data_IF_155654319759
#
_entry.id   IF_155654319759
#
_cell.length_a   1.000
_cell.length_b   1.000
_cell.length_c   1.000
_cell.angle_alpha   90.00
_cell.angle_beta   90.00
_cell.angle_gamma   90.00
#
_symmetry.space_group_name_H-M   'P 1'
#
loop_
_entity.id
_entity.type
_entity.pdbx_description
1 polymer ?
#
# COMPACT_ATOMS: atom_id res chain seq x y z
N UNK A 1 25.71 -5.33 -22.13
CA UNK A 1 24.09 -4.58 -22.03
C UNK A 1 23.20 -5.41 -20.71
N UNK A 2 22.75 -4.03 -19.78
CA UNK A 2 22.27 -4.55 -18.62
C UNK A 2 20.90 -5.35 -19.19
N UNK A 3 20.87 -6.73 -19.14
CA UNK A 3 19.44 -7.20 -19.00
C UNK A 3 18.46 -6.85 -18.18
N UNK A 4 17.40 -5.91 -18.65
CA UNK A 4 16.55 -5.48 -17.89
C UNK A 4 15.45 -6.74 -17.56
N UNK A 5 14.57 -6.79 -16.07
CA UNK A 5 14.35 -7.83 -15.45
C UNK A 5 12.76 -7.94 -16.86
N UNK A 6 12.84 -9.32 -17.47
CA UNK A 6 11.55 -9.77 -18.60
C UNK A 6 10.36 -9.84 -17.58
N UNK A 7 9.05 -9.17 -17.48
CA UNK A 7 8.08 -8.84 -17.42
C UNK A 7 7.01 -9.48 -18.59
N UNK A 8 5.98 -10.85 -18.09
CA UNK A 8 5.42 -11.48 -18.90
C UNK A 8 4.08 -11.23 -18.33
N UNK A 9 2.85 -11.33 -20.07
CA UNK A 9 1.28 -11.23 -18.96
C UNK A 9 0.86 -12.94 -18.12
N UNK A 10 1.76 -13.57 -17.96
CA UNK A 10 1.65 -15.11 -17.18
C UNK A 10 1.98 -14.39 -15.88
N UNK A 11 2.99 -13.27 -15.47
CA UNK A 11 3.42 -12.48 -14.34
C UNK A 11 2.21 -11.77 -13.76
N UNK A 12 1.28 -11.23 -14.83
CA UNK A 12 0.43 -9.58 -14.33
C UNK A 12 -0.59 -10.66 -12.99
N UNK A 13 -0.36 -10.20 -11.68
CA UNK A 13 -1.27 -10.33 -11.13
C UNK A 13 -2.96 -9.29 -11.19
N UNK A 14 -2.40 -8.19 -11.07
CA UNK A 14 -3.58 -7.37 -11.23
C UNK A 14 -2.97 -5.99 -12.37
N UNK A 15 -4.19 -5.28 -12.54
CA UNK A 15 -4.34 -4.30 -13.38
C UNK A 15 -4.66 -3.07 -12.06
N UNK A 16 -4.07 -1.94 -11.83
CA UNK A 16 -4.83 -1.16 -10.85
C UNK A 16 -5.01 0.26 -11.74
N UNK A 17 -5.41 1.52 -11.46
CA UNK A 17 -5.74 2.58 -12.28
C UNK A 17 -4.68 3.38 -12.75
N UNK A 18 -3.65 3.59 -12.26
CA UNK A 18 -2.52 3.42 -12.91
C UNK A 18 -1.26 2.78 -13.48
N UNK A 19 -1.18 1.70 -12.35
CA UNK A 19 -0.27 0.70 -12.43
C UNK A 19 -0.18 -0.65 -12.45
N UNK A 20 0.30 -1.53 -13.49
CA UNK A 20 0.38 -2.95 -13.20
C UNK A 20 1.00 -3.35 -12.39
N UNK A 21 0.47 -4.44 -11.46
CA UNK A 21 1.11 -5.36 -10.67
C UNK A 21 1.71 -6.95 -11.55
N UNK A 22 2.93 -6.74 -11.42
CA UNK A 22 3.35 -8.15 -11.45
C UNK A 22 4.12 -8.85 -10.33
N UNK A 23 3.62 -10.64 -10.27
CA UNK A 23 4.72 -10.96 -9.55
C UNK A 23 6.26 -11.18 -9.80
N UNK A 24 6.88 -10.88 -9.04
CA UNK A 24 8.18 -10.76 -9.64
C UNK A 24 8.86 -12.24 -10.01
N UNK A 25 9.35 -12.65 -11.39
CA UNK A 25 9.42 -13.90 -11.84
C UNK A 25 10.54 -14.67 -11.16
N UNK A 26 11.51 -14.14 -10.34
CA UNK A 26 12.89 -14.72 -9.85
C UNK A 26 12.23 -15.06 -8.32
N UNK A 27 11.15 -14.28 -7.49
CA UNK A 27 11.15 -14.19 -6.22
C UNK A 27 9.91 -14.00 -5.88
N UNK A 28 9.16 -15.15 -5.71
CA UNK A 28 7.90 -15.40 -5.21
C UNK A 28 7.22 -14.55 -4.00
N UNK A 29 8.13 -14.07 -3.41
CA UNK A 29 7.79 -13.02 -2.20
C UNK A 29 7.86 -11.38 -2.33
N UNK A 30 8.14 -11.12 -3.58
CA UNK A 30 8.44 -10.01 -4.60
C UNK A 30 6.97 -9.45 -5.44
N UNK A 31 7.02 -8.12 -5.53
CA UNK A 31 6.04 -7.95 -6.85
C UNK A 31 6.76 -6.74 -7.37
N UNK A 32 6.35 -6.48 -8.40
CA UNK A 32 6.57 -5.33 -9.70
C UNK A 32 5.48 -4.73 -9.74
N UNK A 33 5.51 -3.01 -9.25
CA UNK A 33 4.22 -2.75 -10.16
C UNK A 33 5.06 -1.60 -10.99
N UNK A 34 3.92 -1.57 -11.73
CA UNK A 34 4.78 -0.69 -13.33
C UNK A 34 3.87 0.03 -13.60
N UNK A 35 4.19 1.83 -13.98
CA UNK A 35 3.79 2.42 -14.17
C UNK A 35 2.45 1.99 -15.82
N UNK A 36 1.36 2.13 -16.17
CA UNK A 36 0.37 1.61 -17.35
C UNK A 36 1.00 2.67 -18.51
N UNK A 37 1.92 2.49 -19.31
CA UNK A 37 1.93 3.03 -20.54
C UNK A 37 1.23 3.58 -21.31
N UNK A 38 1.05 5.00 -21.61
CA UNK A 38 0.02 5.54 -22.32
C UNK A 38 -0.86 6.71 -21.84
N UNK A 39 -1.26 5.88 -20.21
CA UNK A 39 -2.05 6.72 -19.38
C UNK A 39 -1.81 8.00 -19.22
N UNK A 40 -2.30 9.13 -19.16
CA UNK A 40 -2.60 10.16 -18.35
C UNK A 40 -1.31 10.64 -17.40
N UNK A 41 -0.98 11.86 -17.79
CA UNK A 41 -0.09 12.15 -16.54
C UNK A 41 1.22 11.28 -16.39
N UNK A 42 1.36 9.72 -17.14
CA UNK A 42 2.79 9.21 -17.15
C UNK A 42 3.66 9.62 -16.33
N UNK A 43 4.51 11.04 -17.04
CA UNK A 43 5.52 11.24 -16.69
C UNK A 43 5.28 12.02 -14.92
N UNK A 44 4.65 12.23 -14.83
CA UNK A 44 3.80 12.32 -13.08
C UNK A 44 3.99 11.27 -12.08
N UNK A 45 3.48 10.23 -12.73
CA UNK A 45 2.78 8.99 -12.48
C UNK A 45 4.38 8.56 -12.00
N UNK A 46 5.48 8.00 -13.33
CA UNK A 46 6.83 7.63 -13.08
C UNK A 46 7.48 8.49 -11.31
N UNK A 47 7.30 9.39 -11.22
CA UNK A 47 7.84 10.67 -10.36
C UNK A 47 7.54 10.10 -9.12
N UNK A 48 6.38 9.51 -9.40
CA UNK A 48 5.57 9.19 -7.49
C UNK A 48 6.26 7.99 -7.94
N UNK A 49 6.53 7.20 -8.25
CA UNK A 49 7.12 5.57 -7.92
C UNK A 49 8.57 6.23 -7.37
N UNK A 50 9.45 7.27 -8.24
CA UNK A 50 11.03 7.80 -7.36
C UNK A 50 10.21 8.31 -5.88
N UNK A 51 9.35 9.56 -5.96
CA UNK A 51 9.05 9.71 -4.55
C UNK A 51 8.54 8.95 -3.31
N UNK A 52 8.01 7.81 -3.95
CA UNK A 52 7.59 6.66 -3.28
C UNK A 52 8.98 5.34 -2.48
N UNK A 53 9.70 5.18 -2.94
CA UNK A 53 11.26 4.65 -2.56
C UNK A 53 11.92 5.70 -1.65
N UNK A 54 12.11 7.33 -1.65
CA UNK A 54 12.49 8.18 -1.41
C UNK A 54 11.70 8.12 0.45
N UNK A 55 10.82 8.94 -0.08
CA UNK A 55 9.62 9.39 0.97
C UNK A 55 8.65 8.02 2.01
N UNK A 56 8.73 7.20 1.23
CA UNK A 56 7.61 6.21 2.36
C UNK A 56 8.85 5.01 2.87
N UNK A 57 9.50 5.56 3.55
CA UNK A 57 10.26 4.62 5.10
C UNK A 57 9.72 4.86 6.14
N UNK A 58 9.55 3.54 6.82
CA UNK A 58 9.39 3.41 8.20
C UNK A 58 10.15 4.38 9.17
N UNK A 59 10.30 5.29 9.97
CA UNK A 59 10.55 6.29 10.74
C UNK A 59 10.75 6.07 12.02
N UNK A 60 10.38 4.46 12.45
CA UNK A 60 10.44 4.01 13.63
C UNK A 60 10.09 2.30 12.96
N UNK A 61 10.74 1.21 14.48
CA UNK A 61 10.05 0.07 14.20
C UNK A 61 8.77 -0.58 14.18
N UNK A 62 7.80 0.22 14.77
CA UNK A 62 6.53 0.27 14.49
C UNK A 62 5.95 0.36 13.21
N UNK A 63 6.53 1.45 12.64
CA UNK A 63 6.43 1.91 11.21
C UNK A 63 6.23 0.53 10.46
N UNK A 64 7.34 -0.30 10.23
CA UNK A 64 7.67 -1.27 10.13
C UNK A 64 7.04 -2.48 9.49
N UNK A 65 5.53 -2.36 10.62
CA UNK A 65 4.96 -3.29 11.01
C UNK A 65 3.56 -3.01 10.20
N UNK A 66 3.61 -1.85 9.66
CA UNK A 66 1.75 -1.03 9.48
C UNK A 66 2.06 -1.00 8.28
N UNK A 67 3.35 -0.24 7.23
CA UNK A 67 3.51 0.04 6.09
C UNK A 67 4.41 -1.33 5.34
N UNK A 68 3.55 -1.44 3.81
CA UNK A 68 4.55 -2.33 3.11
C UNK A 68 5.80 -1.64 2.79
N UNK A 69 6.57 -2.80 2.79
CA UNK A 69 8.17 -2.63 2.37
C UNK A 69 8.36 -2.16 0.66
N UNK A 70 9.11 -1.47 0.67
CA UNK A 70 9.82 -1.31 -0.63
C UNK A 70 10.97 -1.43 -0.79
N UNK A 71 11.68 -2.26 -2.13
CA UNK A 71 12.87 -3.16 -2.00
C UNK A 71 13.86 -1.72 -2.59
N UNK A 72 13.59 -1.27 -3.29
CA UNK A 72 13.91 -0.44 -4.58
C UNK A 72 12.83 -0.42 -6.00
N UNK A 73 14.25 0.04 -6.78
CA UNK A 73 13.65 0.17 -8.61
C UNK A 73 14.45 -0.83 -9.07
N UNK A 74 14.12 -1.27 -10.31
CA UNK A 74 14.46 -2.54 -11.34
C UNK A 74 13.76 -1.69 -12.83
N UNK A 75 15.10 -2.01 -13.20
CA UNK A 75 14.70 -1.21 -15.14
C UNK A 75 13.76 -3.15 -15.52
N UNK A 76 12.77 -3.07 -16.34
CA UNK A 76 11.95 -4.21 -16.86
C UNK A 76 11.80 -3.97 -18.39
N UNK A 77 11.43 -4.81 -18.85
CA UNK A 77 11.29 -4.33 -20.36
C UNK A 77 9.60 -3.97 -20.69
N UNK A 78 9.14 -3.26 -19.35
CA UNK A 78 7.70 -2.39 -19.51
C UNK A 78 8.23 -1.19 -19.06
N UNK A 79 9.25 -0.77 -18.30
CA UNK A 79 10.16 0.14 -17.97
C UNK A 79 10.29 0.13 -16.79
N UNK A 80 10.47 1.66 -15.88
CA UNK A 80 11.11 1.43 -14.26
C UNK A 80 9.31 0.64 -13.37
N UNK A 81 10.18 -0.27 -12.63
CA UNK A 81 9.49 -1.46 -12.07
C UNK A 81 9.70 -0.60 -10.62
N UNK A 82 8.97 -0.61 -9.61
CA UNK A 82 9.18 -0.62 -8.43
C UNK A 82 8.93 -1.50 -7.78
N UNK A 83 9.82 -2.24 -6.85
CA UNK A 83 9.94 -3.67 -6.07
C UNK A 83 9.55 -3.49 -4.69
N UNK A 84 8.58 -4.61 -4.58
CA UNK A 84 7.88 -4.05 -2.68
C UNK A 84 7.96 -5.56 -2.19
N UNK A 85 7.72 -5.59 -1.09
CA UNK A 85 7.08 -7.05 -0.53
C UNK A 85 5.84 -7.73 -0.38
N UNK A 86 5.66 -8.63 -1.16
CA UNK A 86 4.06 -9.41 -1.05
C UNK A 86 3.71 -9.45 0.34
N UNK A 87 2.85 -9.20 0.34
CA UNK A 87 1.88 -8.93 1.77
C UNK A 87 1.12 -10.58 1.51
N UNK A 88 1.22 -11.41 2.34
CA UNK A 88 0.76 -13.03 2.39
C UNK A 88 -0.25 -13.21 3.55
N UNK A 89 -1.00 -13.89 3.49
CA UNK A 89 -1.98 -14.35 4.53
C UNK A 89 -0.84 -15.72 5.29
N UNK A 90 -1.29 -16.66 6.47
CA UNK A 90 -0.53 -17.58 6.92
C UNK A 90 -0.46 -18.77 5.79
N UNK A 91 -0.65 -18.55 4.73
CA UNK A 91 -1.39 -20.16 3.94
C UNK A 91 -0.23 -19.64 2.21
N UNK A 92 0.57 -18.15 2.56
CA UNK A 92 0.72 -17.74 1.74
C UNK A 92 0.19 -16.98 0.25
N UNK A 93 -1.00 -17.33 0.35
CA UNK A 93 -1.78 -16.19 -0.43
C UNK A 93 -1.94 -14.97 -0.34
N UNK A 94 -1.80 -14.22 -1.61
CA UNK A 94 -1.61 -12.70 -1.69
C UNK A 94 -2.94 -12.43 -0.07
N UNK A 95 -2.81 -11.35 0.87
CA UNK A 95 -3.56 -10.81 1.70
C UNK A 95 -4.47 -10.03 1.42
N UNK A 96 -5.74 -10.29 1.91
CA UNK A 96 -7.16 -9.86 1.62
C UNK A 96 -6.67 -8.39 1.88
N UNK A 97 -7.76 -7.93 1.43
CA UNK A 97 -7.90 -6.34 1.35
C UNK A 97 -9.08 -5.86 2.72
N UNK A 98 -9.13 -4.85 3.17
CA UNK A 98 -10.12 -4.47 4.12
C UNK A 98 -11.66 -4.51 3.49
N UNK A 99 -11.42 -4.09 2.31
CA UNK A 99 -12.42 -3.82 1.39
C UNK A 99 -13.11 -5.05 1.21
N UNK A 100 -12.12 -6.44 0.65
CA UNK A 100 -12.52 -7.47 0.93
C UNK A 100 -13.36 -8.38 2.11
N UNK A 101 -12.48 -8.38 3.23
CA UNK A 101 -13.10 -9.01 4.34
C UNK A 101 -14.25 -7.98 4.56
N UNK A 102 -14.84 -6.53 4.54
CA UNK A 102 -15.74 -5.75 4.86
C UNK A 102 -16.87 -6.27 4.02
N UNK A 103 -16.55 -6.41 2.53
CA UNK A 103 -17.37 -7.31 1.35
C UNK A 103 -18.18 -8.50 2.12
N UNK A 104 -17.23 -9.55 2.15
CA UNK A 104 -17.39 -11.00 2.68
C UNK A 104 -17.78 -11.28 3.83
N UNK A 105 -18.32 -10.06 5.06
CA UNK A 105 -18.46 -10.02 6.24
C UNK A 105 -17.63 -11.17 7.03
N UNK A 106 -16.19 -10.63 6.92
CA UNK A 106 -14.73 -11.35 7.90
C UNK A 106 -14.69 -10.97 8.88
N UNK A 107 -15.18 -9.52 8.76
CA UNK A 107 -14.74 -8.14 10.33
C UNK A 107 -15.60 -9.03 11.16
N UNK A 108 -14.90 -9.73 12.19
CA UNK A 108 -14.68 -10.22 13.43
C UNK A 108 -14.43 -9.32 14.74
N UNK A 109 -15.01 -9.37 16.01
CA UNK A 109 -14.56 -9.07 16.91
C UNK A 109 -12.92 -8.92 16.93
N UNK A 110 -12.17 -9.75 16.54
CA UNK A 110 -11.11 -10.52 16.88
C UNK A 110 -10.62 -8.64 15.91
N UNK A 111 -10.55 -9.15 14.68
CA UNK A 111 -10.01 -8.43 12.89
C UNK A 111 -10.36 -6.83 13.31
N UNK A 112 -11.17 -6.51 14.17
CA UNK A 112 -12.29 -5.46 14.51
C UNK A 112 -11.02 -4.60 15.90
N UNK A 113 -10.48 -5.36 16.55
CA UNK A 113 -9.51 -4.69 17.39
C UNK A 113 -8.37 -4.68 17.06
N UNK A 114 -7.16 -5.32 15.98
CA UNK A 114 -6.80 -5.31 15.44
C UNK A 114 -6.59 -3.74 14.49
N UNK A 115 -7.74 -3.75 13.95
CA UNK A 115 -8.11 -2.59 12.81
C UNK A 115 -8.20 -1.32 14.34
N UNK A 116 -8.46 -1.57 14.82
CA UNK A 116 -8.49 0.21 15.63
C UNK A 116 -7.20 0.22 16.10
N UNK A 117 -6.41 -0.77 16.56
CA UNK A 117 -4.90 -0.79 17.15
C UNK A 117 -4.37 -0.11 15.60
N UNK A 118 -4.48 -0.56 14.24
CA UNK A 118 -3.81 -0.30 13.55
C UNK A 118 -4.25 1.69 12.78
N UNK A 119 -5.74 2.09 13.59
CA UNK A 119 -5.64 3.36 13.38
C UNK A 119 -5.29 4.53 14.66
N UNK A 120 -4.99 3.64 15.58
CA UNK A 120 -3.98 4.32 16.37
C UNK A 120 -2.37 4.52 16.17
N UNK A 121 -2.04 3.62 15.65
CA UNK A 121 -0.94 3.85 14.32
C UNK A 121 -0.99 4.97 13.52
N UNK A 122 -1.85 4.78 12.90
CA UNK A 122 -2.10 5.56 11.54
C UNK A 122 -2.54 6.73 12.32
N UNK A 123 -3.15 7.77 13.33
CA UNK A 123 -3.42 8.57 13.62
C UNK A 123 -1.86 9.42 14.41
N UNK A 124 -0.69 8.71 14.87
CA UNK A 124 0.11 8.76 16.02
C UNK A 124 1.00 8.49 14.72
N UNK A 125 1.32 7.93 14.14
CA UNK A 125 2.73 8.33 12.83
C UNK A 125 3.44 9.66 12.21
N UNK A 126 4.70 9.91 11.76
CA UNK A 126 4.62 10.66 11.42
C UNK A 126 4.89 10.59 9.82
N UNK A 127 4.80 9.25 9.26
CA UNK A 127 4.87 9.24 8.22
C UNK A 127 3.50 9.44 7.23
N UNK A 128 3.91 9.94 6.26
CA UNK A 128 2.93 11.17 5.15
C UNK A 128 2.30 9.77 4.66
N UNK A 129 0.97 9.77 4.99
CA UNK A 129 0.31 9.03 3.80
C UNK A 129 -1.32 9.58 3.18
N UNK A 130 -0.88 10.12 1.97
CA UNK A 130 -1.79 10.81 1.46
C UNK A 130 -3.16 10.20 1.10
N UNK A 131 -3.32 8.92 1.06
CA UNK A 131 -4.68 8.11 0.92
C UNK A 131 -4.96 6.61 1.75
N UNK A 132 -5.68 6.89 2.55
CA UNK A 132 -5.99 5.22 3.42
C UNK A 132 -7.10 5.00 2.59
N UNK A 133 -7.38 3.87 1.70
CA UNK A 133 -8.99 3.68 1.31
C UNK A 133 -8.97 1.76 1.67
N UNK A 134 -10.19 1.15 2.38
CA UNK A 134 -10.20 0.20 2.44
C UNK A 134 -9.27 -0.68 1.11
N UNK A 135 -9.09 -0.59 -0.16
CA UNK A 135 -8.61 -1.10 -0.61
C UNK A 135 -6.82 -1.47 -0.35
N UNK A 136 -6.59 -0.46 -0.25
CA UNK A 136 -5.41 -0.05 0.23
C UNK A 136 -4.53 -0.70 1.40
N UNK A 137 -5.92 -1.14 2.33
CA UNK A 137 -5.13 -1.95 3.71
C UNK A 137 -5.26 -3.20 3.46
N UNK A 138 -4.79 -4.15 3.69
CA UNK A 138 -4.33 -5.50 3.46
C UNK A 138 -4.44 -6.17 5.03
N UNK A 139 -4.72 -7.39 5.21
CA UNK A 139 -4.76 -7.93 6.42
C UNK A 139 -3.39 -9.16 6.57
N UNK A 140 -2.63 -8.78 6.71
CA UNK A 140 -1.46 -9.80 6.37
C UNK A 140 -0.83 -10.56 7.74
N UNK A 141 -0.56 -11.97 7.19
CA UNK A 141 0.59 -12.35 8.60
C UNK A 141 1.61 -11.92 8.74
N UNK A 142 2.11 -11.99 9.80
CA UNK A 142 3.48 -11.40 10.03
C UNK A 142 4.35 -12.53 10.76
N UNK A 143 4.72 -12.92 9.76
CA UNK A 143 5.45 -14.60 10.48
C UNK A 143 6.90 -14.84 11.27
N UNK A 144 7.45 -13.50 11.49
CA UNK A 144 8.59 -12.88 12.96
C UNK A 144 7.46 -13.25 14.25
N UNK A 145 5.89 -12.61 14.42
CA UNK A 145 5.39 -12.72 15.32
C UNK A 145 4.54 -13.77 15.66
N UNK A 146 4.39 -14.58 14.22
CA UNK A 146 2.97 -15.49 14.14
C UNK A 146 1.65 -14.94 14.17
N UNK A 147 1.44 -13.65 13.96
CA UNK A 147 0.17 -12.82 14.10
C UNK A 147 -0.23 -12.49 12.77
N UNK A 148 -1.27 -11.93 12.55
CA UNK A 148 -1.91 -11.29 11.56
C UNK A 148 -1.59 -9.83 12.20
N UNK A 149 -1.94 -8.92 11.46
CA UNK A 149 -2.24 -7.48 10.94
C UNK A 149 -2.47 -6.45 9.90
N UNK A 150 -2.93 -5.17 10.13
CA UNK A 150 -3.67 -4.50 9.25
C UNK A 150 -2.34 -3.68 8.89
N UNK A 151 -2.27 -3.68 7.06
CA UNK A 151 -1.18 -2.66 6.82
C UNK A 151 -0.99 -1.86 5.39
N UNK A 152 -0.69 -1.08 5.13
CA UNK A 152 -0.99 -0.14 3.99
C UNK A 152 -0.03 -0.60 2.90
N UNK A 153 -0.30 -1.19 1.77
CA UNK A 153 0.25 -1.49 0.49
C UNK A 153 0.26 -0.72 -0.44
N UNK A 154 -0.62 0.68 -0.75
CA UNK A 154 -0.68 1.91 -1.56
C UNK A 154 -1.52 2.78 -0.74
N UNK A 155 -1.00 3.65 -1.78
CA UNK A 155 -1.44 5.13 -1.07
C UNK A 155 -0.65 6.38 -0.78
N UNK A 156 0.44 6.64 -0.95
CA UNK A 156 1.95 6.88 -0.77
C UNK A 156 1.64 8.47 -2.13
N UNK A 157 0.76 8.13 -2.71
CA UNK A 157 1.14 8.68 -4.22
C UNK A 157 -0.07 10.18 -3.89
N UNK A 158 0.47 11.36 -4.44
CA UNK A 158 0.01 12.72 -4.91
C UNK A 158 -1.08 13.20 -4.19
N UNK A 159 -1.35 13.86 -2.97
CA UNK A 159 -1.59 15.78 -3.24
C UNK A 159 -0.29 16.91 -3.19
N UNK A 160 0.14 17.77 -4.02
CA UNK A 160 0.49 19.33 -3.91
C UNK A 160 0.53 19.71 -2.74
N UNK A 161 -0.65 19.54 -1.66
CA UNK A 161 -1.15 20.58 -0.91
C UNK A 161 -0.52 19.36 0.40
N UNK A 162 -0.78 18.31 0.41
CA UNK A 162 0.50 17.92 2.15
C UNK A 162 2.05 18.14 1.51
N UNK A 163 2.30 19.06 0.94
CA UNK A 163 3.96 19.63 1.27
C UNK A 163 3.67 20.74 2.43
N UNK A 164 2.64 21.24 2.24
CA UNK A 164 2.36 22.32 3.54
C UNK A 164 2.73 21.18 4.82
N UNK A 165 1.91 19.94 5.00
CA UNK A 165 2.11 19.29 6.12
C UNK A 165 3.63 19.15 6.47
N UNK A 166 4.32 19.07 5.23
CA UNK A 166 5.66 18.84 6.01
C UNK A 166 6.04 19.65 6.90
N UNK A 167 5.41 20.80 6.45
CA UNK A 167 5.72 22.41 7.48
C UNK A 167 5.28 22.69 8.45
N UNK A 168 3.63 22.02 8.60
CA UNK A 168 2.97 21.88 9.73
C UNK A 168 2.72 20.74 10.32
N UNK A 169 2.89 20.52 11.20
CA UNK A 169 2.24 19.00 12.38
C UNK A 169 0.54 18.98 12.38
N UNK A 170 0.28 20.30 12.46
CA UNK A 170 -1.42 20.06 12.61
C UNK A 170 -1.93 20.41 11.98
N UNK A 171 -1.63 20.63 10.63
CA UNK A 171 -2.05 20.74 8.71
C UNK A 171 -2.20 18.85 9.18
N UNK A 172 -1.14 18.41 9.18
CA UNK A 172 -0.56 16.96 9.29
C UNK A 172 -1.72 16.30 9.50
N UNK A 173 -1.86 16.57 11.41
CA UNK A 173 -3.22 15.61 11.68
C UNK A 173 -4.42 15.57 11.75
N UNK A 174 -5.00 17.18 11.06
CA UNK A 174 -5.75 17.41 10.39
C UNK A 174 -6.21 16.93 9.40
N UNK A 175 -5.29 16.48 8.83
CA UNK A 175 -5.54 15.74 7.06
C UNK A 175 -6.10 14.26 7.51
N UNK A 176 -4.73 13.61 8.15
CA UNK A 176 -4.81 12.24 8.63
C UNK A 176 -6.47 11.91 8.65
N UNK A 177 -6.88 12.46 10.29
CA UNK A 177 -8.36 12.28 10.76
C UNK A 177 -8.97 12.36 9.59
N UNK A 178 -9.82 13.35 8.24
CA UNK A 178 -10.30 13.62 7.51
C UNK A 178 -9.95 12.13 6.74
N UNK A 179 -8.77 12.09 6.35
CA UNK A 179 -8.66 10.63 5.66
C UNK A 179 -9.20 9.38 6.05
N UNK A 180 -9.21 9.18 7.06
CA UNK A 180 -9.73 8.28 8.07
C UNK A 180 -10.95 8.09 8.45
N UNK A 181 -11.70 9.54 8.30
CA UNK A 181 -13.35 9.52 8.66
C UNK A 181 -13.97 9.15 7.13
N UNK A 182 -13.27 9.59 6.55
CA UNK A 182 -13.44 9.25 5.31
C UNK A 182 -13.78 7.86 4.64
N UNK A 183 -12.42 7.03 4.99
CA UNK A 183 -12.63 5.80 4.83
C UNK A 183 -13.56 4.74 5.98
N UNK A 184 -13.80 5.19 7.18
CA UNK A 184 -14.72 5.13 8.28
C UNK A 184 -15.95 4.63 7.49
N UNK A 185 -16.44 5.97 6.85
CA UNK A 185 -17.74 6.42 6.50
C UNK A 185 -18.03 5.18 4.82
N UNK A 186 -16.65 4.71 4.44
CA UNK A 186 -16.82 3.56 3.05
C UNK A 186 -17.14 2.56 3.95
N UNK A 187 -16.26 2.22 4.73
CA UNK A 187 -16.21 1.00 5.65
C UNK A 187 -17.76 0.60 5.98
N UNK A 188 -18.42 1.58 6.61
CA UNK A 188 -19.49 1.21 7.32
C UNK A 188 -20.71 1.26 6.12
N UNK A 189 -20.76 2.29 5.47
CA UNK A 189 -21.23 1.55 3.69
C UNK A 189 -20.91 0.33 3.33
N UNK A 190 -19.73 -0.49 3.45
CA UNK A 190 -19.83 -1.75 3.06
C UNK A 190 -20.30 -2.42 3.58
N UNK A 191 -20.20 -2.75 5.26
CA UNK A 191 -20.81 -3.91 6.10
C UNK A 191 -22.44 -3.57 6.00
N UNK A 192 -23.41 -2.64 5.44
CA UNK A 192 -24.69 -2.23 5.30
C UNK A 192 -25.20 -2.75 4.44
N UNK A 193 -24.61 -3.11 3.73
CA UNK A 193 -25.07 -3.81 2.23
C UNK A 193 -25.04 -5.44 2.01
#
# INVERSE_FOLDING_TARGET
>A
MKHGLVLTDEDLLAKGNDRYVFQHPHDSQLLIKVVIPGIAKYKSKLREIYRDVKECKPKTSTDSLYIQKIEGLVETNRGVGQVIVKECDEHSAIASTLYQLALNKELDANKLQKLNVFFDWFVTTSVIINSLHCKNIVYAWDSARQEYRFKVIDGFGDKTLFQLSKLSGVIRDKNKLKCLKRMLRDLNRLQQA
#
